data_IF_928799092972
#
_entry.id   IF_928799092972
#
_cell.length_a   1.000
_cell.length_b   1.000
_cell.length_c   1.000
_cell.angle_alpha   90.00
_cell.angle_beta   90.00
_cell.angle_gamma   90.00
#
_symmetry.space_group_name_H-M   'P 1'
#
loop_
_entity.id
_entity.type
_entity.pdbx_description
1 polymer ?
#
# COMPACT_ATOMS: atom_id res chain seq x y z
N UNK A 1 -37.05 39.80 -25.92
CA UNK A 1 -35.57 38.35 -25.97
C UNK A 1 -34.51 38.30 -25.42
N UNK A 2 -34.14 39.56 -24.62
CA UNK A 2 -32.95 39.24 -24.06
C UNK A 2 -33.22 39.20 -22.53
N UNK A 3 -34.51 39.26 -22.05
CA UNK A 3 -34.00 38.63 -20.32
C UNK A 3 -34.68 37.33 -20.20
N UNK A 4 -35.23 36.72 -21.24
CA UNK A 4 -35.46 35.10 -21.02
C UNK A 4 -34.00 34.44 -21.39
N UNK A 5 -33.26 35.07 -22.35
CA UNK A 5 -31.90 34.47 -22.91
C UNK A 5 -31.18 34.70 -21.42
N UNK A 6 -30.75 35.60 -20.75
CA UNK A 6 -30.17 36.15 -19.60
C UNK A 6 -30.82 34.92 -18.73
N UNK A 7 -31.86 34.73 -18.10
CA UNK A 7 -32.38 33.24 -17.15
C UNK A 7 -32.35 32.36 -17.48
N UNK A 8 -32.07 31.79 -19.20
CA UNK A 8 -31.70 30.61 -19.48
C UNK A 8 -30.03 29.74 -19.42
N UNK A 9 -29.27 31.33 -19.78
CA UNK A 9 -27.82 30.99 -19.28
C UNK A 9 -27.66 30.88 -18.05
N UNK A 10 -28.45 31.59 -17.23
CA UNK A 10 -27.84 31.28 -15.44
C UNK A 10 -28.02 29.97 -15.18
N UNK A 11 -29.68 29.57 -15.70
CA UNK A 11 -30.05 28.39 -15.46
C UNK A 11 -29.15 26.95 -15.93
N UNK A 12 -28.63 26.92 -17.13
CA UNK A 12 -27.38 25.83 -17.87
C UNK A 12 -26.04 25.87 -17.23
N UNK A 13 -25.72 27.63 -16.33
CA UNK A 13 -24.57 27.87 -15.72
C UNK A 13 -24.54 26.42 -14.22
N UNK A 14 -25.83 26.92 -13.86
CA UNK A 14 -25.72 26.47 -12.49
C UNK A 14 -25.60 25.00 -12.39
N UNK A 15 -26.43 24.01 -13.52
CA UNK A 15 -26.65 22.86 -13.78
C UNK A 15 -25.43 22.14 -14.07
N UNK A 16 -24.23 23.01 -14.50
CA UNK A 16 -23.03 22.59 -15.10
C UNK A 16 -21.71 22.38 -13.75
N UNK A 17 -22.47 22.85 -12.62
CA UNK A 17 -21.51 23.30 -11.19
C UNK A 17 -21.66 21.78 -10.47
N UNK A 18 -22.78 20.89 -10.55
CA UNK A 18 -22.32 19.48 -10.07
C UNK A 18 -21.50 18.45 -10.58
N UNK A 19 -21.13 18.47 -11.91
CA UNK A 19 -20.04 18.10 -12.82
C UNK A 19 -18.73 18.27 -12.06
N UNK A 20 -18.43 19.31 -11.56
CA UNK A 20 -16.97 19.76 -10.74
C UNK A 20 -16.79 19.41 -9.30
N UNK A 21 -18.26 19.01 -8.50
CA UNK A 21 -18.27 17.98 -6.97
C UNK A 21 -17.65 16.74 -7.46
N UNK A 22 -16.70 16.68 -8.32
CA UNK A 22 -15.90 15.18 -8.33
C UNK A 22 -15.36 15.05 -6.81
N UNK A 23 -15.34 13.94 -6.38
CA UNK A 23 -14.80 14.03 -4.94
C UNK A 23 -13.23 14.31 -4.75
N UNK A 24 -13.44 15.70 -4.11
CA UNK A 24 -11.97 15.76 -3.73
C UNK A 24 -12.43 15.67 -1.97
N UNK A 25 -11.53 14.16 -2.25
CA UNK A 25 -11.76 13.83 -0.43
C UNK A 25 -10.81 15.20 0.09
N UNK A 26 -10.68 16.05 0.94
CA UNK A 26 -10.18 16.59 1.74
C UNK A 26 -9.43 16.05 2.75
N UNK A 27 -8.41 16.03 1.34
CA UNK A 27 -6.83 15.95 2.18
C UNK A 27 -6.12 16.93 1.80
N UNK A 28 -5.32 17.82 2.75
CA UNK A 28 -4.93 19.27 2.71
C UNK A 28 -4.21 19.06 1.28
N UNK A 29 -4.37 20.60 1.08
CA UNK A 29 -4.03 21.27 -0.77
C UNK A 29 -2.70 21.15 -0.81
N UNK A 30 -1.95 20.42 -0.21
CA UNK A 30 0.48 20.69 0.22
C UNK A 30 0.40 19.96 0.59
N UNK A 31 -0.30 18.26 0.44
CA UNK A 31 0.56 17.05 0.64
C UNK A 31 2.09 17.13 -0.26
N UNK A 32 2.76 18.11 0.29
CA UNK A 32 4.35 17.57 -0.34
C UNK A 32 4.73 16.14 0.38
N UNK A 33 3.94 15.47 0.85
CA UNK A 33 4.47 13.70 1.18
C UNK A 33 4.71 12.82 -0.37
N UNK A 34 6.20 12.86 -0.35
CA UNK A 34 6.85 11.85 -1.22
C UNK A 34 5.84 10.92 -2.06
N UNK A 35 5.80 10.79 -3.21
CA UNK A 35 5.03 9.71 -4.55
C UNK A 35 4.83 8.40 -3.72
N UNK A 36 4.42 8.59 -2.39
CA UNK A 36 4.16 7.03 -1.43
C UNK A 36 2.70 6.58 -2.20
N UNK A 37 2.49 5.55 -2.92
CA UNK A 37 1.41 4.59 -3.46
C UNK A 37 0.13 4.60 -2.51
N UNK A 38 -1.00 4.47 -3.01
CA UNK A 38 -1.99 4.18 -2.56
C UNK A 38 -2.09 2.70 -2.06
N UNK A 39 -2.25 2.18 -0.13
CA UNK A 39 -2.18 0.85 0.04
C UNK A 39 -3.57 -0.27 -0.67
N UNK A 40 -3.47 -0.76 -1.19
CA UNK A 40 -3.60 -1.75 -1.85
C UNK A 40 -3.81 -1.51 -3.16
N UNK A 41 -3.52 -0.72 -3.90
CA UNK A 41 -3.43 0.09 -5.45
C UNK A 41 -2.82 -1.21 -6.51
N UNK A 42 -1.99 -2.07 -6.27
CA UNK A 42 -1.55 -2.94 -6.82
C UNK A 42 -2.25 -4.44 -6.87
N UNK A 43 -3.56 -4.26 -5.58
CA UNK A 43 -4.27 -5.95 -5.47
C UNK A 43 -4.40 -6.28 -7.19
N UNK A 44 -5.15 -6.02 -8.02
CA UNK A 44 -5.45 -6.57 -9.63
C UNK A 44 -3.88 -7.22 -9.97
N UNK A 45 -2.37 -6.39 -9.79
CA UNK A 45 -1.58 -7.52 -10.21
C UNK A 45 -0.92 -8.63 -9.33
N UNK A 46 -1.40 -8.80 -8.08
CA UNK A 46 -1.91 -9.88 -7.27
C UNK A 46 -2.75 -11.02 -8.48
N UNK A 47 -3.51 -11.01 -8.09
CA UNK A 47 -4.78 -11.32 -8.65
C UNK A 47 -4.48 -11.88 -10.60
N UNK A 48 -3.78 -10.96 -11.18
CA UNK A 48 -3.75 -10.99 -12.63
C UNK A 48 -1.72 -12.14 -13.05
N UNK A 49 -1.95 -12.61 -14.19
CA UNK A 49 -0.60 -13.16 -14.57
C UNK A 49 -0.25 -12.79 -15.44
N UNK A 50 -1.06 -11.68 -16.27
CA UNK A 50 -0.49 -11.37 -17.48
C UNK A 50 0.70 -10.55 -17.77
N UNK A 51 1.41 -9.96 -16.56
CA UNK A 51 2.78 -8.99 -16.03
C UNK A 51 3.10 -9.51 -15.56
N UNK A 52 2.67 -10.06 -14.28
CA UNK A 52 2.90 -10.90 -12.94
C UNK A 52 3.13 -11.87 -12.98
N UNK A 53 4.39 -12.94 -12.74
CA UNK A 53 4.07 -14.65 -13.29
C UNK A 53 4.44 -14.79 -11.92
N UNK A 54 5.47 -14.10 -10.86
CA UNK A 54 6.03 -14.73 -9.98
C UNK A 54 5.33 -13.36 -8.72
N UNK A 55 5.69 -13.93 -7.33
CA UNK A 55 5.64 -13.36 -6.20
C UNK A 55 6.88 -13.31 -5.41
N UNK A 56 7.39 -12.30 -5.03
CA UNK A 56 8.47 -12.19 -3.57
C UNK A 56 7.92 -11.63 -2.47
N UNK A 57 7.86 -12.21 -1.20
CA UNK A 57 7.47 -11.59 -0.20
C UNK A 57 9.09 -11.72 0.93
N UNK A 58 9.39 -10.23 0.92
CA UNK A 58 10.60 -9.62 1.77
C UNK A 58 9.99 -9.55 3.06
N UNK A 59 10.32 -10.24 3.90
CA UNK A 59 10.25 -10.20 5.27
C UNK A 59 11.63 -9.64 5.95
N UNK A 60 11.84 -8.32 6.44
CA UNK A 60 12.25 -7.39 7.00
C UNK A 60 12.03 -7.60 8.77
N UNK A 61 13.00 -8.71 9.95
CA UNK A 61 12.59 -8.90 11.08
C UNK A 61 13.88 -8.38 12.14
N UNK A 62 13.23 -7.94 12.74
CA UNK A 62 14.28 -7.41 14.13
C UNK A 62 15.59 -8.63 14.77
N UNK A 63 16.10 -8.55 15.13
CA UNK A 63 16.94 -9.98 15.51
C UNK A 63 16.65 -10.79 16.76
N UNK A 64 16.28 -11.64 16.91
CA UNK A 64 15.13 -12.40 17.66
C UNK A 64 13.32 -12.41 17.35
N UNK A 65 13.06 -12.18 16.38
CA UNK A 65 11.79 -11.86 15.80
C UNK A 65 11.63 -12.27 14.66
N UNK A 66 12.27 -13.14 14.50
CA UNK A 66 12.05 -14.39 12.77
C UNK A 66 11.22 -14.84 13.56
N UNK A 67 10.10 -14.78 12.23
CA UNK A 67 8.29 -14.70 12.10
C UNK A 67 8.71 -16.79 12.67
N UNK A 68 7.58 -17.10 13.07
CA UNK A 68 7.35 -18.78 13.38
C UNK A 68 7.32 -19.43 11.50
N UNK A 69 7.70 -20.39 11.21
CA UNK A 69 7.87 -20.66 9.99
C UNK A 69 6.35 -21.34 9.28
N UNK A 70 5.19 -21.65 10.90
CA UNK A 70 3.75 -22.16 10.31
C UNK A 70 3.14 -20.57 9.99
N UNK A 71 3.78 -19.87 10.39
CA UNK A 71 2.46 -18.35 10.42
C UNK A 71 2.91 -17.97 8.62
N UNK A 72 3.88 -17.90 8.18
CA UNK A 72 4.71 -18.05 6.77
C UNK A 72 4.45 -19.21 5.96
N UNK A 73 4.47 -20.06 6.09
CA UNK A 73 3.94 -20.79 5.75
C UNK A 73 2.03 -20.87 5.28
N UNK A 74 1.27 -20.40 6.12
CA UNK A 74 -0.19 -19.85 6.13
C UNK A 74 -0.18 -18.75 5.40
N UNK A 75 0.58 -17.69 5.49
CA UNK A 75 0.56 -16.84 4.52
C UNK A 75 1.01 -17.04 3.26
N UNK A 76 1.63 -18.07 2.76
CA UNK A 76 2.07 -18.23 1.57
C UNK A 76 0.99 -19.21 0.76
N UNK A 77 0.40 -20.00 1.52
CA UNK A 77 -1.04 -20.99 0.99
C UNK A 77 -2.11 -19.78 0.97
N UNK A 78 -2.52 -19.19 1.61
CA UNK A 78 -3.83 -18.01 1.44
C UNK A 78 -3.27 -17.28 0.25
N UNK A 79 -1.98 -16.53 0.35
CA UNK A 79 -1.19 -16.07 -1.04
C UNK A 79 -1.34 -16.86 -2.86
N UNK A 80 -1.07 -18.01 -2.51
CA UNK A 80 -1.51 -18.98 -3.52
C UNK A 80 -2.90 -19.34 -3.85
N UNK A 81 -3.36 -19.12 -2.71
CA UNK A 81 -5.01 -19.57 -2.94
C UNK A 81 -5.70 -18.53 -3.81
N UNK A 82 -5.08 -16.97 -3.87
CA UNK A 82 -5.71 -15.90 -4.30
C UNK A 82 -5.14 -14.59 -5.46
N UNK A 83 -4.16 -15.05 -5.00
CA UNK A 83 -3.16 -14.32 -6.33
C UNK A 83 -3.01 -15.33 -7.48
N UNK A 84 -2.85 -14.92 -8.57
CA UNK A 84 -2.85 -16.12 -9.86
C UNK A 84 -1.35 -15.80 -10.10
N UNK A 85 -0.23 -16.80 -9.71
CA UNK A 85 1.27 -16.66 -9.79
C UNK A 85 2.00 -17.33 -10.35
N UNK A 86 1.81 -18.10 -11.84
CA UNK A 86 2.37 -19.35 -12.33
C UNK A 86 3.36 -20.06 -11.80
N UNK A 87 4.69 -18.68 -11.74
CA UNK A 87 5.86 -19.08 -11.32
C UNK A 87 6.21 -19.10 -9.89
N UNK A 88 4.96 -19.75 -9.15
CA UNK A 88 5.08 -19.55 -7.32
C UNK A 88 5.38 -17.84 -6.90
N UNK A 89 5.55 -18.51 -5.72
CA UNK A 89 5.41 -17.46 -4.58
C UNK A 89 6.65 -17.80 -3.88
N UNK A 90 7.56 -16.72 -3.37
CA UNK A 90 8.51 -17.41 -2.55
C UNK A 90 8.81 -16.08 -0.98
N UNK A 91 9.58 -16.67 -0.32
CA UNK A 91 9.53 -15.53 0.70
C UNK A 91 11.59 -15.63 0.39
N UNK A 92 11.98 -14.16 1.27
CA UNK A 92 13.28 -13.59 1.54
C UNK A 92 13.51 -13.14 2.77
N UNK A 93 13.76 -13.40 3.80
CA UNK A 93 14.08 -13.00 5.20
C UNK A 93 14.96 -12.21 5.55
N UNK A 94 15.41 -11.45 5.83
CA UNK A 94 15.78 -10.38 6.58
C UNK A 94 16.43 -9.68 7.62
N UNK A 95 17.30 -10.17 8.24
CA UNK A 95 17.09 -9.35 9.82
C UNK A 95 17.45 -8.12 9.53
N UNK A 96 17.25 -6.66 10.23
CA UNK A 96 17.30 -5.80 10.35
C UNK A 96 17.12 -5.06 11.84
N UNK A 97 18.28 -4.20 11.64
CA UNK A 97 17.86 -2.93 12.97
C UNK A 97 17.17 -1.71 12.64
N UNK A 98 16.37 -1.95 12.58
CA UNK A 98 15.51 -0.68 12.82
C UNK A 98 15.06 1.06 13.53
N UNK A 99 16.19 0.56 14.57
CA UNK A 99 16.74 1.37 15.55
C UNK A 99 15.34 2.24 15.93
N UNK A 100 14.45 1.48 16.69
CA UNK A 100 13.46 1.57 17.54
C UNK A 100 12.79 0.32 18.70
N UNK A 101 13.36 1.43 19.72
CA UNK A 101 13.10 -0.30 20.69
C UNK A 101 12.04 -0.35 21.49
N UNK A 102 10.83 0.78 21.04
CA UNK A 102 10.01 0.07 22.36
C UNK A 102 8.14 -0.06 21.44
N UNK A 103 8.42 2.06 21.03
CA UNK A 103 6.79 2.07 20.57
C UNK A 103 6.82 3.09 19.35
N UNK A 104 6.09 1.92 18.51
CA UNK A 104 5.81 2.13 16.93
C UNK A 104 4.95 3.25 16.57
N UNK A 105 4.73 3.88 16.06
CA UNK A 105 3.66 4.54 15.14
C UNK A 105 3.31 4.52 13.51
N UNK A 106 2.47 4.44 12.93
CA UNK A 106 2.50 4.17 11.58
C UNK A 106 3.09 4.95 10.47
N UNK A 107 3.63 6.35 11.39
CA UNK A 107 4.61 6.92 10.05
C UNK A 107 5.73 5.79 10.42
N UNK A 108 6.43 5.76 11.79
CA UNK A 108 7.85 4.80 11.16
C UNK A 108 7.93 3.76 10.49
N UNK A 109 6.60 2.77 10.42
CA UNK A 109 6.47 1.86 9.29
C UNK A 109 6.21 2.32 8.23
N UNK A 110 5.57 3.39 7.74
CA UNK A 110 6.26 4.12 6.47
C UNK A 110 7.28 4.74 5.84
N UNK A 111 8.10 5.23 6.92
CA UNK A 111 9.13 5.94 6.66
C UNK A 111 10.21 4.70 6.31
N UNK A 112 10.44 3.49 7.24
CA UNK A 112 11.27 2.37 7.30
C UNK A 112 10.71 1.78 6.73
N UNK A 113 9.85 1.33 5.81
CA UNK A 113 9.15 0.79 4.37
C UNK A 113 9.44 0.91 3.45
N UNK A 114 9.82 2.32 3.81
CA UNK A 114 10.36 2.91 2.03
C UNK A 114 12.11 2.72 2.10
N UNK A 115 12.63 2.55 3.61
CA UNK A 115 14.39 2.67 4.07
C UNK A 115 14.60 1.21 3.87
N UNK A 116 13.93 -0.07 4.25
CA UNK A 116 14.46 -1.25 4.11
C UNK A 116 13.91 -1.68 2.66
N UNK A 117 13.50 -1.07 1.92
CA UNK A 117 12.86 -1.97 0.90
C UNK A 117 13.82 -2.26 -0.21
N UNK A 118 14.21 -3.43 -0.75
CA UNK A 118 15.71 -3.94 -1.35
C UNK A 118 15.34 -3.45 -2.72
N UNK A 119 13.85 -3.50 -3.06
CA UNK A 119 13.40 -3.45 -4.79
C UNK A 119 12.48 -2.88 -5.12
N UNK A 120 12.20 -2.06 -5.64
CA UNK A 120 10.84 -1.24 -6.81
C UNK A 120 10.11 -3.01 -6.49
N UNK A 121 8.31 -2.62 -5.81
CA UNK A 121 7.99 -3.29 -6.14
C UNK A 121 7.43 -4.32 -6.99
N UNK A 122 7.51 -3.72 -8.05
CA UNK A 122 7.28 -3.70 -9.42
C UNK A 122 8.12 -4.16 -10.42
N UNK A 123 9.01 -5.10 -10.51
CA UNK A 123 10.45 -5.76 -11.43
C UNK A 123 10.10 -6.34 -12.35
N UNK A 124 10.23 -6.05 -13.27
CA UNK A 124 10.17 -6.66 -14.80
C UNK A 124 8.63 -7.83 -14.51
N UNK A 125 8.46 -9.34 -13.95
CA UNK A 125 7.49 -10.15 -14.10
C UNK A 125 7.00 -10.39 -12.46
N UNK A 126 7.82 -9.82 -11.79
CA UNK A 126 7.88 -10.31 -10.51
C UNK A 126 7.16 -9.29 -10.16
N UNK A 127 6.00 -9.44 -9.27
CA UNK A 127 5.56 -8.33 -7.75
C UNK A 127 6.41 -8.93 -6.67
N UNK A 128 6.70 -7.87 -5.42
CA UNK A 128 7.36 -7.54 -4.48
C UNK A 128 6.80 -7.30 -3.14
N UNK A 129 6.23 -8.27 -2.60
CA UNK A 129 5.40 -7.38 -1.01
C UNK A 129 6.64 -6.54 -0.02
N UNK A 130 6.77 -6.32 0.93
CA UNK A 130 7.21 -5.73 1.78
C UNK A 130 6.19 -6.67 3.46
N UNK A 131 6.97 -7.34 4.03
CA UNK A 131 6.84 -7.08 5.43
C UNK A 131 7.44 -6.82 6.36
N UNK A 132 7.54 -5.57 7.53
CA UNK A 132 8.40 -5.25 8.32
C UNK A 132 7.90 -6.24 9.81
N UNK A 133 8.75 -7.39 10.56
CA UNK A 133 8.20 -7.55 11.29
C UNK A 133 9.00 -6.91 12.88
N UNK A 134 9.08 -5.67 13.37
CA UNK A 134 9.53 -5.31 14.14
C UNK A 134 9.41 -5.49 15.57
N UNK A 135 10.19 -5.16 16.62
CA UNK A 135 10.00 -5.79 18.28
C UNK A 135 9.11 -4.56 18.74
N UNK A 136 8.54 -4.85 19.72
CA UNK A 136 7.77 -3.69 20.29
C UNK A 136 6.42 -3.53 20.08
N UNK A 137 5.81 -2.19 20.28
CA UNK A 137 4.12 -2.31 20.58
C UNK A 137 3.78 -1.14 19.67
N UNK A 138 2.46 -1.03 19.09
CA UNK A 138 2.07 0.42 18.64
C UNK A 138 1.89 1.17 19.45
N UNK A 139 1.76 2.59 19.15
CA UNK A 139 1.43 3.23 20.18
C UNK A 139 -0.17 3.63 20.32
N UNK A 140 -1.21 2.89 19.66
CA UNK A 140 -1.95 3.39 19.72
C UNK A 140 -2.32 1.01 20.12
N UNK A 141 -2.64 0.97 21.12
CA UNK A 141 -2.90 -0.44 21.03
C UNK A 141 -4.09 -1.34 20.54
N UNK A 142 -4.30 -0.33 19.90
CA UNK A 142 -5.56 -1.30 18.63
C UNK A 142 -5.30 -1.62 17.51
N UNK A 143 -4.08 -1.01 17.16
CA UNK A 143 -3.94 -1.70 16.19
C UNK A 143 -2.54 -2.93 15.83
N UNK A 144 -3.36 -3.20 14.95
CA UNK A 144 -2.47 -4.85 15.07
C UNK A 144 -1.87 -5.34 13.47
N UNK A 145 -1.30 -3.69 13.35
CA UNK A 145 -0.87 -3.86 12.00
C UNK A 145 -1.08 -2.56 11.23
N UNK A 146 -0.11 -2.04 9.94
CA UNK A 146 -0.18 -0.75 9.15
C UNK A 146 -0.12 -1.42 7.63
N UNK A 147 -1.12 -1.48 6.77
CA UNK A 147 -1.18 -1.65 5.33
C UNK A 147 -0.35 -0.13 5.04
N UNK A 148 1.09 -0.35 4.42
CA UNK A 148 1.40 0.82 3.72
C UNK A 148 1.51 0.70 1.91
N UNK A 149 1.94 2.06 1.23
CA UNK A 149 1.76 1.63 0.04
C UNK A 149 2.58 0.76 -0.47
N UNK A 150 2.04 1.27 -2.14
CA UNK A 150 2.10 0.33 -3.11
C UNK A 150 3.56 0.60 -4.10
N UNK A 151 4.35 2.20 -3.45
CA UNK A 151 5.01 2.69 -4.42
C UNK A 151 6.82 1.82 -4.43
#
# INVERSE_FOLDING_TARGET
MGRLHRIGIGILVLLLMPALSGCLSGDGILDVSGNRGIPGSLTLACLDDSKYTSMVIEIDYEPGYLPESTSTDMLKQRLESVCAKPMGISFVFTETDFSIEDTWSANDVRELGDEAKSSSPQSGSTLTWQILFPAGTYDDTSVLGVAVDAS
#
